data_IF_874496054168
#
_entry.id   IF_874496054168
#
_cell.length_a   1.000
_cell.length_b   1.000
_cell.length_c   1.000
_cell.angle_alpha   90.00
_cell.angle_beta   90.00
_cell.angle_gamma   90.00
#
_symmetry.space_group_name_H-M   'P 1'
#
loop_
_entity.id
_entity.type
_entity.pdbx_description
1 polymer ?
#
# COMPACT_ATOMS: atom_id res chain seq x y z
N UNK A 1 -17.94 -5.33 0.40
CA UNK A 1 -17.52 -7.04 0.81
C UNK A 1 -17.43 -6.70 2.03
N UNK A 2 -17.53 -8.15 2.50
CA UNK A 2 -17.50 -8.27 4.12
C UNK A 2 -16.02 -7.43 4.78
N UNK A 3 -15.87 -7.21 5.75
CA UNK A 3 -14.67 -6.83 6.14
C UNK A 3 -13.59 -7.96 6.46
N UNK A 4 -12.75 -7.82 5.84
CA UNK A 4 -11.14 -8.87 5.93
C UNK A 4 -10.51 -8.16 6.27
N UNK A 5 -9.64 -8.79 7.70
CA UNK A 5 -8.47 -8.07 8.43
C UNK A 5 -7.66 -7.53 7.10
N UNK A 6 -6.38 -6.67 7.83
CA UNK A 6 -5.77 -6.64 6.75
C UNK A 6 -4.22 -7.76 6.59
N UNK A 7 -4.07 -8.62 8.01
CA UNK A 7 -3.15 -9.36 7.88
C UNK A 7 -4.19 -10.78 6.66
N UNK A 8 -5.22 -11.02 6.46
CA UNK A 8 -5.44 -11.88 5.08
C UNK A 8 -5.00 -11.09 3.83
N UNK A 9 -5.77 -9.72 3.80
CA UNK A 9 -5.36 -8.93 2.90
C UNK A 9 -4.01 -9.27 2.04
N UNK A 10 -2.86 -8.87 3.11
CA UNK A 10 -1.13 -8.71 2.54
C UNK A 10 -1.17 -10.30 2.54
N UNK A 11 -1.53 -11.41 3.47
CA UNK A 11 -1.27 -12.73 3.03
C UNK A 11 -1.64 -13.07 1.28
N UNK A 12 -2.70 -12.79 1.20
CA UNK A 12 -3.12 -13.37 0.09
C UNK A 12 -2.26 -12.46 -1.59
N UNK A 13 -2.15 -11.25 -0.90
CA UNK A 13 -0.70 -10.50 -1.88
C UNK A 13 0.21 -11.06 -2.13
N UNK A 14 1.15 -11.49 -1.07
CA UNK A 14 2.27 -11.83 -0.49
C UNK A 14 2.10 -13.10 -1.80
N UNK A 15 1.24 -14.23 -1.63
CA UNK A 15 1.27 -15.54 -2.02
C UNK A 15 1.22 -15.28 -3.62
N UNK A 16 0.18 -14.00 -3.96
CA UNK A 16 0.22 -13.67 -5.39
C UNK A 16 1.60 -13.27 -5.82
N UNK A 17 2.84 -12.90 -5.33
CA UNK A 17 4.02 -12.52 -5.43
C UNK A 17 3.90 -11.08 -5.80
N UNK A 18 3.32 -10.14 -5.33
CA UNK A 18 3.13 -8.93 -4.72
C UNK A 18 4.62 -8.56 -4.31
N UNK A 19 5.48 -7.24 -4.62
CA UNK A 19 6.20 -6.83 -3.67
C UNK A 19 6.30 -5.90 -2.72
N UNK A 20 4.82 -5.09 -2.60
CA UNK A 20 4.89 -4.24 -2.33
C UNK A 20 2.86 -4.43 -1.95
N UNK A 21 2.72 -3.78 -0.90
CA UNK A 21 1.06 -3.44 -1.20
C UNK A 21 0.82 -2.13 -0.53
N UNK A 22 -0.47 -1.70 -1.47
CA UNK A 22 -1.14 -0.48 -0.89
C UNK A 22 -2.52 -0.44 -0.65
N UNK A 23 -2.53 -0.71 0.72
CA UNK A 23 -4.03 -0.25 1.36
C UNK A 23 -4.82 0.55 1.25
N UNK A 24 -5.97 0.78 0.82
CA UNK A 24 -6.98 2.12 0.81
C UNK A 24 -7.92 1.71 1.70
N UNK A 25 -8.25 2.12 2.74
CA UNK A 25 -9.00 2.14 4.20
C UNK A 25 -10.17 2.95 3.82
N UNK A 26 -11.19 2.62 3.98
CA UNK A 26 -12.46 3.06 4.45
C UNK A 26 -12.20 3.71 5.91
N UNK A 27 -12.01 4.70 6.39
CA UNK A 27 -12.12 5.01 7.67
C UNK A 27 -12.63 6.50 7.62
N UNK A 28 -14.00 6.64 7.43
CA UNK A 28 -14.67 8.45 7.22
C UNK A 28 -14.22 8.65 8.51
N UNK A 29 -13.82 8.61 9.45
CA UNK A 29 -13.21 9.36 10.31
C UNK A 29 -11.27 9.48 10.54
N UNK A 30 -10.89 9.11 9.07
CA UNK A 30 -9.42 9.38 9.24
C UNK A 30 -8.52 9.16 10.05
N UNK A 31 -9.21 8.33 11.48
CA UNK A 31 -8.50 7.98 12.62
C UNK A 31 -7.29 7.02 12.24
N UNK A 32 -7.24 6.04 11.48
CA UNK A 32 -6.36 5.60 10.78
C UNK A 32 -5.23 5.76 9.94
N UNK A 33 -3.86 6.38 10.29
CA UNK A 33 -3.04 6.56 9.65
C UNK A 33 -1.78 5.84 9.33
N UNK A 34 -2.20 4.65 9.54
CA UNK A 34 -1.14 3.28 10.23
C UNK A 34 -1.34 2.35 9.67
N UNK A 35 -1.06 1.28 9.26
CA UNK A 35 -1.63 -0.64 9.08
C UNK A 35 -1.41 -0.91 10.65
N UNK A 36 -2.30 -1.57 11.41
CA UNK A 36 -2.47 -1.91 13.05
C UNK A 36 -0.92 -3.07 12.79
N UNK A 37 0.01 -3.03 14.03
CA UNK A 37 0.92 -3.76 13.71
C UNK A 37 0.67 -5.16 13.92
N UNK A 38 0.80 -6.11 13.10
CA UNK A 38 0.10 -7.66 12.83
C UNK A 38 1.81 -8.13 12.13
N UNK A 39 2.42 -8.57 13.09
CA UNK A 39 3.70 -9.04 12.45
C UNK A 39 3.78 -10.60 12.08
N UNK A 40 3.23 -11.51 12.93
CA UNK A 40 3.01 -12.68 13.28
C UNK A 40 1.46 -13.40 13.74
N UNK A 41 0.90 -14.65 13.44
CA UNK A 41 0.06 -14.76 13.71
C UNK A 41 -0.76 -15.86 12.81
N UNK A 42 -1.87 -16.92 13.15
CA UNK A 42 -2.60 -17.38 12.23
C UNK A 42 -3.95 -15.65 11.77
N UNK A 43 -4.20 -16.48 10.46
CA UNK A 43 -5.02 -15.46 10.00
C UNK A 43 -6.28 -15.09 10.17
N UNK A 44 -6.68 -16.88 10.48
CA UNK A 44 -8.12 -17.35 11.09
C UNK A 44 -7.50 -18.38 12.14
N UNK A 45 -8.51 -18.42 13.06
CA UNK A 45 -8.59 -19.67 14.20
C UNK A 45 -8.00 -20.72 13.29
N UNK A 46 -6.87 -21.49 13.61
CA UNK A 46 -6.24 -23.20 12.51
C UNK A 46 -5.91 -22.63 11.47
N UNK A 47 -5.81 -21.50 10.96
CA UNK A 47 -5.27 -21.19 9.55
C UNK A 47 -3.51 -21.13 9.56
N UNK A 48 -3.46 -20.66 8.30
CA UNK A 48 -1.78 -20.64 7.96
C UNK A 48 -1.29 -19.46 8.70
N UNK A 49 -0.44 -19.41 9.09
CA UNK A 49 0.84 -18.70 9.82
C UNK A 49 1.27 -17.24 9.01
N UNK A 50 0.82 -15.91 9.34
CA UNK A 50 0.90 -14.67 8.74
C UNK A 50 2.47 -14.46 9.32
N UNK A 51 3.19 -13.97 8.14
CA UNK A 51 4.42 -13.66 8.25
C UNK A 51 4.36 -12.10 7.17
N UNK A 52 4.40 -11.11 8.21
CA UNK A 52 4.76 -9.75 7.32
C UNK A 52 6.26 -9.71 6.51
N UNK A 53 6.20 -9.68 5.27
CA UNK A 53 7.22 -9.98 4.29
C UNK A 53 7.80 -9.13 3.08
N UNK A 54 6.80 -8.81 2.95
CA UNK A 54 6.90 -7.23 1.86
C UNK A 54 6.28 -5.99 2.66
N UNK A 55 6.97 -4.89 1.87
CA UNK A 55 6.48 -3.65 2.72
C UNK A 55 4.91 -3.15 2.24
N UNK A 56 4.48 -2.45 3.65
CA UNK A 56 3.21 -1.75 2.87
C UNK A 56 2.37 -0.54 3.33
N UNK A 57 1.79 -0.01 2.45
CA UNK A 57 1.44 1.38 2.70
C UNK A 57 -0.07 1.66 2.84
N UNK A 58 -0.42 2.43 3.52
CA UNK A 58 -1.85 3.20 3.83
C UNK A 58 -2.31 4.07 3.28
N UNK A 59 -3.00 3.87 2.47
CA UNK A 59 -3.70 5.59 1.75
C UNK A 59 -5.15 5.47 2.42
N UNK A 60 -5.88 6.34 2.86
CA UNK A 60 -7.24 7.10 2.86
C UNK A 60 -8.35 6.89 1.79
N UNK A 61 -9.21 6.75 2.40
CA UNK A 61 -10.50 6.56 1.14
C UNK A 61 -10.47 8.15 -0.19
N UNK A 62 -10.22 8.89 1.12
CA UNK A 62 -10.36 10.47 0.54
C UNK A 62 -9.03 10.44 -0.73
N UNK A 63 -8.11 9.47 -0.98
CA UNK A 63 -7.31 10.04 -1.76
C UNK A 63 -7.24 8.82 -2.63
N UNK A 64 -8.57 7.55 -2.34
CA UNK A 64 -8.60 6.71 -3.12
C UNK A 64 -8.85 7.24 -4.98
N UNK A 65 -9.42 8.78 -5.11
CA UNK A 65 -9.23 8.92 -6.37
C UNK A 65 -8.43 9.55 -7.54
N UNK A 66 -7.32 9.33 -6.53
CA UNK A 66 -5.81 9.74 -7.13
C UNK A 66 -5.50 8.48 -7.94
N UNK A 67 -5.92 7.00 -6.92
CA UNK A 67 -5.19 5.45 -7.30
C UNK A 67 -6.08 5.54 -9.03
N UNK A 68 -5.77 5.39 -9.89
CA UNK A 68 -6.77 5.57 -11.09
C UNK A 68 -5.98 4.38 -11.71
N UNK A 69 -6.52 3.00 -12.16
CA UNK A 69 -6.59 2.16 -12.80
C UNK A 69 -5.61 2.57 -14.27
N UNK A 70 -4.76 2.12 -14.62
CA UNK A 70 -3.84 2.65 -15.66
C UNK A 70 -3.00 3.95 -15.00
N UNK A 71 -3.15 4.46 -13.83
CA UNK A 71 -2.01 5.08 -14.18
C UNK A 71 -0.71 4.63 -13.06
N UNK A 72 0.39 5.24 -13.69
CA UNK A 72 1.98 4.90 -13.03
C UNK A 72 1.97 5.37 -11.27
N UNK A 73 1.91 3.82 -10.25
CA UNK A 73 1.84 4.65 -9.00
C UNK A 73 3.49 3.68 -8.90
N UNK A 74 4.13 5.11 -8.05
CA UNK A 74 5.05 4.52 -6.88
C UNK A 74 5.42 4.67 -6.12
N UNK A 75 5.50 3.57 -5.24
CA UNK A 75 5.88 3.42 -3.80
C UNK A 75 7.53 3.39 -3.59
N UNK A 76 7.68 4.33 -2.67
CA UNK A 76 8.77 4.31 -1.81
C UNK A 76 8.76 4.06 -0.38
N UNK A 77 9.96 3.56 0.23
CA UNK A 77 10.00 3.54 1.45
C UNK A 77 11.22 4.14 1.93
N UNK A 78 11.10 4.80 3.42
CA UNK A 78 12.35 5.17 3.96
C UNK A 78 13.23 4.00 4.33
N UNK A 79 14.88 4.34 4.71
CA UNK A 79 15.85 2.91 5.46
C UNK A 79 14.71 3.00 6.35
N UNK A 80 15.74 2.28 7.11
CA UNK A 80 15.77 1.48 8.91
C UNK A 80 16.18 2.85 9.59
N UNK A 81 15.43 3.43 10.45
CA UNK A 81 15.87 4.12 11.47
C UNK A 81 15.54 6.12 10.89
N UNK A 82 14.94 6.19 10.05
CA UNK A 82 14.88 7.33 9.34
C UNK A 82 14.14 8.31 10.69
N UNK A 83 14.56 9.24 10.62
CA UNK A 83 14.26 10.33 11.50
C UNK A 83 12.87 10.81 11.64
N UNK A 84 12.27 10.51 12.86
CA UNK A 84 10.56 11.23 13.56
C UNK A 84 9.95 9.72 12.90
N UNK A 85 10.57 8.59 12.63
CA UNK A 85 9.61 7.17 12.43
C UNK A 85 9.69 6.35 13.46
N UNK A 86 8.54 6.23 14.51
CA UNK A 86 8.56 5.39 15.22
C UNK A 86 9.34 4.08 15.57
N UNK A 87 9.51 3.60 16.60
CA UNK A 87 10.72 2.41 16.31
C UNK A 87 9.77 1.13 15.80
N UNK A 88 10.54 0.13 15.31
CA UNK A 88 9.33 -0.37 15.15
C UNK A 88 8.51 -0.51 13.13
N UNK A 89 8.54 0.54 12.74
CA UNK A 89 7.72 1.32 11.57
C UNK A 89 8.95 2.00 10.23
N UNK A 90 8.29 2.20 9.42
CA UNK A 90 9.07 2.41 8.21
C UNK A 90 7.68 3.58 7.50
N UNK A 91 8.65 4.62 7.09
CA UNK A 91 7.24 5.43 6.73
C UNK A 91 7.48 5.25 4.58
N UNK A 92 6.30 5.18 4.56
CA UNK A 92 5.88 5.06 2.93
C UNK A 92 5.13 6.31 2.38
N UNK A 93 6.04 6.51 0.92
CA UNK A 93 5.24 7.03 0.21
C UNK A 93 5.11 7.11 -1.25
N UNK A 94 3.25 7.11 -1.56
CA UNK A 94 2.65 7.47 -2.42
C UNK A 94 2.74 8.05 -3.04
N UNK A 95 3.19 8.18 -4.83
CA UNK A 95 3.56 8.80 -5.64
C UNK A 95 2.67 8.90 -6.96
N UNK A 96 1.87 9.58 -7.12
CA UNK A 96 0.93 9.65 -8.28
C UNK A 96 1.21 10.56 -9.24
N UNK A 97 2.35 10.61 -10.09
CA UNK A 97 2.42 11.80 -10.93
C UNK A 97 1.02 12.15 -12.21
N UNK A 98 0.71 13.17 -12.13
CA UNK A 98 0.15 13.62 -12.87
C UNK A 98 -0.42 12.97 -14.66
N UNK A 99 -0.65 11.72 -14.59
CA UNK A 99 -1.16 11.46 -16.25
C UNK A 99 -1.25 12.71 -17.46
N UNK A 100 -0.29 13.17 -18.51
CA UNK A 100 -0.85 13.82 -19.27
C UNK A 100 -0.79 12.83 -20.41
N UNK A 101 -1.89 13.41 -21.34
CA UNK A 101 -2.40 12.49 -22.63
C UNK A 101 -0.93 12.50 -23.46
N UNK A 102 -0.47 11.61 -24.06
CA UNK A 102 0.61 11.81 -24.66
C UNK A 102 0.33 11.49 -26.42
N UNK A 103 -1.00 11.71 -26.60
CA UNK A 103 -1.58 11.75 -28.24
C UNK A 103 -0.78 12.85 -28.76
N UNK A 104 -0.09 14.13 -28.55
CA UNK A 104 0.66 14.94 -29.05
C UNK A 104 2.12 14.54 -28.91
N UNK A 105 2.92 13.38 -28.71
CA UNK A 105 4.39 13.91 -28.73
C UNK A 105 4.96 13.26 -30.05
N UNK A 106 4.42 12.25 -30.52
CA UNK A 106 5.02 11.27 -32.05
C UNK A 106 5.62 12.46 -33.15
N UNK A 107 5.33 13.73 -33.02
CA UNK A 107 5.98 14.62 -34.08
C UNK A 107 7.30 15.10 -33.91
N UNK A 108 8.33 15.03 -32.54
CA UNK A 108 9.18 15.80 -32.15
C UNK A 108 10.61 14.64 -32.46
N UNK A 109 10.55 13.32 -32.33
CA UNK A 109 11.79 12.72 -33.11
C UNK A 109 11.84 12.07 -34.31
N UNK A 110 12.12 13.01 -35.62
CA UNK A 110 12.36 12.86 -37.13
C UNK A 110 13.55 13.73 -37.37
#
# INVERSE_FOLDING_TARGET
APPINYSVKIHWAQEAGAAAVLLVDWDPNGLYRQIPRADEGPIHPGGPDFKFRIPACLALADNAPLLQEGALHTLTFSPEGYAGCPAGWRLGYVVVPRQVDFSLSSSLYL
#
